data_IF_943436074494
#
_entry.id   IF_943436074494
#
_cell.length_a   1.000
_cell.length_b   1.000
_cell.length_c   1.000
_cell.angle_alpha   90.00
_cell.angle_beta   90.00
_cell.angle_gamma   90.00
#
_symmetry.space_group_name_H-M   'P 1'
#
loop_
_entity.id
_entity.type
_entity.pdbx_description
1 polymer ?
#
# COMPACT_ATOMS: atom_id res chain seq x y z
N UNK A 1 -10.30 25.04 4.50
CA UNK A 1 -9.70 24.72 3.36
C UNK A 1 -9.64 23.14 3.32
N UNK A 2 -10.52 22.82 2.51
CA UNK A 2 -10.39 21.38 2.63
C UNK A 2 -9.22 20.00 2.44
N UNK A 3 -8.85 19.46 3.48
CA UNK A 3 -8.16 18.43 3.43
C UNK A 3 -7.99 17.31 2.18
N UNK A 4 -9.47 17.52 1.53
CA UNK A 4 -9.91 16.52 0.69
C UNK A 4 -9.13 16.29 -0.46
N UNK A 5 -8.28 17.38 -1.02
CA UNK A 5 -7.31 17.38 -2.13
C UNK A 5 -6.27 16.71 -2.18
N UNK A 6 -5.72 16.18 -0.69
CA UNK A 6 -4.58 16.05 -0.39
C UNK A 6 -4.86 14.07 -0.45
N UNK A 7 -5.99 13.84 -0.11
CA UNK A 7 -5.88 12.29 0.20
C UNK A 7 -6.48 11.32 -1.44
N UNK A 8 -7.05 12.74 -1.98
CA UNK A 8 -7.15 12.16 -3.58
C UNK A 8 -5.71 11.56 -4.34
N UNK A 9 -4.81 12.78 -4.09
CA UNK A 9 -3.28 12.72 -4.23
C UNK A 9 -3.02 11.50 -3.99
N UNK A 10 -2.78 10.93 -3.12
CA UNK A 10 -2.34 10.07 -2.05
C UNK A 10 -2.43 8.51 -2.61
N UNK A 11 -3.84 8.37 -2.84
CA UNK A 11 -4.50 7.46 -3.71
C UNK A 11 -4.26 7.34 -4.90
N UNK A 12 -4.16 8.36 -5.38
CA UNK A 12 -3.68 8.28 -6.99
C UNK A 12 -2.10 7.88 -7.11
N UNK A 13 -1.59 8.62 -6.04
CA UNK A 13 -0.15 8.31 -5.98
C UNK A 13 0.12 6.86 -6.00
N UNK A 14 -0.35 6.28 -4.93
CA UNK A 14 -0.44 4.72 -4.49
C UNK A 14 -1.16 3.97 -5.92
N UNK A 15 -1.70 4.12 -6.15
CA UNK A 15 -2.26 3.22 -7.83
C UNK A 15 -1.85 3.20 -8.77
N UNK A 16 -0.68 4.85 -9.08
CA UNK A 16 0.31 4.75 -10.28
C UNK A 16 1.39 3.68 -9.85
N UNK A 17 1.84 3.92 -8.30
CA UNK A 17 2.86 2.90 -7.63
C UNK A 17 2.67 1.38 -8.09
N UNK A 18 1.52 1.07 -7.93
CA UNK A 18 1.01 0.18 -7.58
C UNK A 18 0.87 -1.05 -9.08
N UNK A 19 0.55 0.35 -10.44
CA UNK A 19 0.31 -0.29 -11.81
C UNK A 19 1.76 -0.43 -12.60
N UNK A 20 2.35 0.50 -12.24
CA UNK A 20 4.29 -0.10 -12.27
C UNK A 20 4.36 -1.18 -12.30
N UNK A 21 4.11 -1.66 -11.05
CA UNK A 21 4.99 -3.09 -9.80
C UNK A 21 4.05 -4.29 -10.35
N UNK A 22 3.29 -3.82 -11.00
CA UNK A 22 2.04 -5.49 -11.57
C UNK A 22 3.05 -6.62 -11.72
N UNK A 23 2.91 -7.54 -10.61
CA UNK A 23 3.91 -8.82 -10.66
C UNK A 23 5.20 -8.44 -9.96
N UNK A 24 5.22 -7.17 -9.27
CA UNK A 24 6.73 -7.15 -8.57
C UNK A 24 6.23 -7.17 -7.23
N UNK A 25 6.99 -7.21 -6.16
CA UNK A 25 6.88 -6.74 -4.74
C UNK A 25 7.18 -5.03 -4.95
N UNK A 26 6.38 -5.04 -3.87
CA UNK A 26 6.51 -3.30 -2.97
C UNK A 26 6.78 -3.30 -1.88
N UNK A 27 7.26 -2.02 -1.35
CA UNK A 27 7.67 -2.12 0.17
C UNK A 27 6.85 -0.94 0.64
N UNK A 28 6.12 -0.96 1.77
CA UNK A 28 5.52 -0.07 2.30
C UNK A 28 5.69 -0.04 3.90
N UNK A 29 6.42 1.19 4.25
CA UNK A 29 6.28 1.54 5.30
C UNK A 29 5.28 1.75 6.19
N UNK A 30 5.15 1.76 7.25
CA UNK A 30 3.92 2.23 7.93
C UNK A 30 4.02 2.62 9.43
N UNK A 31 3.30 3.83 9.88
CA UNK A 31 3.67 4.50 11.05
C UNK A 31 3.75 3.31 12.29
N UNK A 32 4.83 3.73 13.23
CA UNK A 32 6.11 3.02 13.89
C UNK A 32 7.15 2.05 13.34
N UNK A 33 7.67 2.35 12.15
CA UNK A 33 8.69 2.12 11.43
C UNK A 33 8.96 0.50 10.90
N UNK A 34 7.58 -0.06 11.32
CA UNK A 34 7.45 -1.45 10.35
C UNK A 34 7.36 -1.38 8.76
N UNK A 35 8.01 -2.21 8.18
CA UNK A 35 8.52 -2.18 6.77
C UNK A 35 7.30 -3.41 6.65
N UNK A 36 6.58 -3.45 5.58
CA UNK A 36 5.81 -4.94 4.72
C UNK A 36 6.56 -5.03 3.49
N UNK A 37 6.36 -5.63 3.00
CA UNK A 37 6.96 -6.41 1.86
C UNK A 37 5.44 -7.25 1.11
N UNK A 38 4.81 -6.08 0.19
CA UNK A 38 3.55 -6.89 -0.28
C UNK A 38 3.66 -6.58 -1.60
N UNK A 39 3.13 -8.13 -2.14
CA UNK A 39 3.35 -8.86 -3.50
C UNK A 39 1.91 -8.96 -3.64
N UNK A 40 1.92 -8.71 -5.49
CA UNK A 40 0.65 -9.52 -6.19
C UNK A 40 -0.28 -10.40 -5.99
N UNK A 41 -1.62 -10.23 -6.04
CA UNK A 41 -2.58 -9.09 -6.77
C UNK A 41 -2.29 -7.99 -5.36
N UNK A 42 -2.04 -6.97 -6.31
CA UNK A 42 -2.16 -5.18 -5.52
C UNK A 42 -3.45 -4.89 -5.78
N UNK A 43 -4.24 -4.51 -4.63
CA UNK A 43 -5.32 -3.37 -5.35
C UNK A 43 -5.02 -2.25 -4.33
N UNK A 44 -5.72 -1.37 -4.52
CA UNK A 44 -6.09 0.00 -4.03
C UNK A 44 -7.88 0.44 -3.68
N UNK A 45 -7.98 0.38 -3.15
CA UNK A 45 -9.56 0.85 -2.08
C UNK A 45 -9.50 2.10 -1.94
N UNK A 46 -10.95 2.77 -1.25
CA UNK A 46 -10.93 4.29 -1.62
C UNK A 46 -10.20 4.64 -0.53
N UNK A 47 -9.36 3.41 0.61
CA UNK A 47 -8.66 4.48 2.06
C UNK A 47 -7.89 3.38 2.63
N UNK A 48 -7.76 2.29 1.44
CA UNK A 48 -6.67 1.27 2.34
C UNK A 48 -5.89 0.47 0.78
N UNK A 49 -5.02 -0.18 0.95
CA UNK A 49 -3.80 -0.76 -0.04
C UNK A 49 -4.22 -2.68 0.59
N UNK A 50 -5.02 -3.46 -0.22
CA UNK A 50 -4.56 -4.56 0.10
C UNK A 50 -3.62 -4.91 -0.75
N UNK A 51 -2.46 -5.86 -0.37
CA UNK A 51 -1.34 -6.78 -0.73
C UNK A 51 -1.32 -7.94 0.24
N UNK A 52 -0.43 -9.08 -0.59
CA UNK A 52 -0.12 -10.18 0.28
C UNK A 52 0.99 -10.09 0.97
N UNK A 53 1.48 -9.97 1.65
CA UNK A 53 2.59 -10.12 2.58
C UNK A 53 2.93 -11.60 3.14
N UNK A 54 4.13 -11.37 3.06
CA UNK A 54 4.87 -12.64 3.38
C UNK A 54 5.05 -13.11 4.94
N UNK A 55 4.33 -14.06 5.54
CA UNK A 55 3.92 -14.61 6.85
C UNK A 55 4.35 -16.07 7.09
N UNK A 56 5.80 -15.88 7.58
CA UNK A 56 6.22 -17.23 7.48
C UNK A 56 7.04 -17.80 6.37
N UNK A 57 6.09 -19.58 6.80
CA UNK A 57 6.00 -20.00 4.99
C UNK A 57 4.97 -19.46 4.04
N UNK A 58 4.09 -18.94 4.16
CA UNK A 58 3.52 -18.41 3.50
C UNK A 58 2.70 -17.00 3.66
N UNK A 59 1.88 -17.00 2.17
CA UNK A 59 1.60 -15.25 1.92
C UNK A 59 0.22 -15.05 2.96
N UNK A 60 0.06 -14.28 3.16
CA UNK A 60 -0.96 -13.82 3.90
C UNK A 60 -1.90 -12.30 3.21
N UNK A 61 -3.21 -12.35 3.29
CA UNK A 61 -3.53 -11.24 2.61
C UNK A 61 -3.04 -10.05 3.77
N UNK A 62 -3.13 -8.93 3.69
CA UNK A 62 -2.91 -7.69 4.57
C UNK A 62 -3.56 -6.58 3.54
N UNK A 63 -4.24 -5.56 5.22
CA UNK A 63 -5.24 -4.82 4.07
C UNK A 63 -4.26 -3.71 5.02
N UNK A 64 -3.70 -2.77 4.30
CA UNK A 64 -2.94 -1.69 4.81
C UNK A 64 -3.55 -0.22 4.62
N UNK A 65 -4.58 0.68 5.62
CA UNK A 65 -5.12 1.68 5.95
C UNK A 65 -3.76 2.72 5.37
N UNK A 66 -4.48 4.22 4.43
CA UNK A 66 -3.56 4.89 3.90
C UNK A 66 -3.07 5.73 4.98
N UNK A 67 -3.69 6.05 6.10
CA UNK A 67 -3.46 7.13 7.45
C UNK A 67 -2.38 6.19 7.84
N UNK A 68 -1.91 4.83 7.60
CA UNK A 68 -0.86 3.69 8.52
C UNK A 68 0.18 4.22 7.18
N UNK A 69 -0.01 4.55 6.15
CA UNK A 69 1.70 4.24 5.73
C UNK A 69 1.94 5.76 5.32
N UNK A 70 3.69 5.51 5.55
CA UNK A 70 4.38 6.57 5.65
C UNK A 70 5.38 6.90 4.26
N UNK A 71 5.07 5.51 3.86
CA UNK A 71 6.26 5.34 2.17
C UNK A 71 5.84 4.54 1.32
N UNK A 72 5.50 4.00 0.11
CA UNK A 72 5.63 3.38 -0.86
C UNK A 72 6.53 3.33 -1.95
N UNK A 73 7.04 1.94 -1.92
CA UNK A 73 7.93 2.00 -3.54
C UNK A 73 8.54 0.88 -3.81
#
# INVERSE_FOLDING_TARGET
>A
MQCQFKEDDFRAAILDIVSHKDGQAIIIQVIGGNTLTGFAPLSVGRDYLRCQVAAGTGQKEQVVPFHSITCVR
#
